data_IF_296305924726
#
_entry.id   IF_296305924726
#
_cell.length_a   1.000
_cell.length_b   1.000
_cell.length_c   1.000
_cell.angle_alpha   90.00
_cell.angle_beta   90.00
_cell.angle_gamma   90.00
#
_symmetry.space_group_name_H-M   'P 1'
#
loop_
_entity.id
_entity.type
_entity.pdbx_description
1 polymer ?
#
# COMPACT_ATOMS: atom_id res chain seq x y z
N UNK A 1 -9.05 3.67 16.07
CA UNK A 1 -7.70 3.13 15.45
C UNK A 1 -7.99 4.01 13.78
N UNK A 2 -6.59 4.23 13.24
CA UNK A 2 -6.64 4.99 12.02
C UNK A 2 -6.71 4.02 11.12
N UNK A 3 -7.15 4.16 10.06
CA UNK A 3 -7.06 3.15 9.09
C UNK A 3 -6.22 3.39 8.13
N UNK A 4 -5.45 2.24 7.92
CA UNK A 4 -3.87 2.70 7.36
C UNK A 4 -4.34 2.21 5.37
N UNK A 5 -4.26 3.18 4.67
CA UNK A 5 -4.29 2.69 2.54
C UNK A 5 -3.04 3.13 2.68
N UNK A 6 -2.30 2.48 1.94
CA UNK A 6 -1.41 2.06 1.15
C UNK A 6 -1.42 2.40 -0.26
N UNK A 7 -0.85 3.68 -1.24
CA UNK A 7 -0.69 3.82 -2.15
C UNK A 7 0.69 3.88 -2.76
N UNK A 8 0.53 3.21 -4.14
CA UNK A 8 2.38 2.99 -4.33
C UNK A 8 3.20 4.36 -4.91
N UNK A 9 4.20 4.74 -4.54
CA UNK A 9 4.89 5.73 -5.22
C UNK A 9 6.23 5.81 -5.92
N UNK A 10 6.03 4.51 -6.49
CA UNK A 10 7.03 4.40 -7.68
C UNK A 10 6.52 4.88 -8.47
N UNK A 11 7.89 5.11 -9.94
CA UNK A 11 8.33 5.66 -11.21
C UNK A 11 6.70 5.02 -11.80
N UNK A 12 6.96 3.91 -11.84
CA UNK A 12 5.41 3.26 -12.58
C UNK A 12 4.25 3.42 -12.46
N UNK A 13 3.90 3.45 -11.06
CA UNK A 13 2.40 3.71 -10.30
C UNK A 13 2.16 5.20 -10.76
N UNK A 14 3.24 5.68 -10.17
CA UNK A 14 2.88 7.70 -10.44
C UNK A 14 3.14 7.92 -11.68
N UNK A 15 3.38 7.48 -12.72
CA UNK A 15 3.22 7.55 -13.75
C UNK A 15 1.96 7.59 -14.87
N UNK A 16 0.75 6.54 -14.25
CA UNK A 16 -0.16 5.58 -14.60
C UNK A 16 -1.42 6.61 -13.57
N UNK A 17 -0.40 7.38 -12.57
CA UNK A 17 -1.37 8.32 -11.91
C UNK A 17 -1.88 7.99 -10.53
N UNK A 18 -1.00 7.30 -9.78
CA UNK A 18 -0.79 6.81 -7.65
C UNK A 18 -0.98 8.26 -7.49
N UNK A 19 -0.60 9.00 -7.47
CA UNK A 19 -0.76 10.30 -7.10
C UNK A 19 -2.09 11.02 -6.87
N UNK A 20 -2.59 10.87 -7.85
CA UNK A 20 -3.82 11.60 -8.30
C UNK A 20 -4.63 10.71 -7.52
N UNK A 21 -4.95 9.33 -7.42
CA UNK A 21 -5.49 8.68 -6.69
C UNK A 21 -5.78 8.64 -5.02
N UNK A 22 -3.48 8.66 -4.73
CA UNK A 22 -4.03 9.33 -2.99
C UNK A 22 -4.37 10.31 -3.38
N UNK A 23 -4.26 11.36 -3.59
CA UNK A 23 -4.89 12.87 -2.82
C UNK A 23 -6.42 12.83 -2.99
N UNK A 24 -7.44 11.80 -4.16
CA UNK A 24 -8.38 11.61 -4.18
C UNK A 24 -9.31 10.92 -2.85
N UNK A 25 -8.22 10.05 -2.87
CA UNK A 25 -8.33 8.86 -1.10
C UNK A 25 -8.44 9.74 -0.16
N UNK A 26 -7.18 10.72 -0.28
CA UNK A 26 -7.00 11.80 1.18
C UNK A 26 -8.30 12.60 1.21
N UNK A 27 -9.09 13.50 0.11
CA UNK A 27 -10.17 14.39 0.07
C UNK A 27 -11.71 14.03 0.26
N UNK A 28 -11.71 12.31 -0.29
CA UNK A 28 -13.05 11.48 -0.14
C UNK A 28 -12.84 11.49 1.34
N UNK A 29 -11.57 11.00 1.95
CA UNK A 29 -11.81 10.42 3.47
C UNK A 29 -12.13 11.81 4.87
N UNK A 30 -11.54 13.09 4.21
CA UNK A 30 -11.67 14.29 4.58
C UNK A 30 -13.33 14.76 4.43
N UNK A 31 -13.54 14.51 3.37
CA UNK A 31 -15.27 14.50 2.72
C UNK A 31 -16.19 13.87 4.03
N UNK A 32 -15.63 12.66 4.41
CA UNK A 32 -16.58 11.91 4.98
C UNK A 32 -16.21 11.56 6.83
N UNK A 33 -15.06 12.76 7.29
CA UNK A 33 -14.90 12.80 8.31
C UNK A 33 -14.40 11.51 8.62
N UNK A 34 -13.68 10.41 7.94
CA UNK A 34 -12.85 9.34 8.28
C UNK A 34 -11.19 9.30 8.02
N UNK A 35 -11.21 9.43 9.71
CA UNK A 35 -9.27 9.38 9.72
C UNK A 35 -8.81 8.05 9.00
N UNK A 36 -7.74 8.68 8.22
CA UNK A 36 -7.00 7.62 7.35
C UNK A 36 -5.61 8.23 7.71
N UNK A 37 -4.39 6.84 7.74
CA UNK A 37 -2.99 6.76 7.70
C UNK A 37 -2.68 6.29 6.36
N UNK A 38 -2.36 7.54 5.35
CA UNK A 38 -2.05 7.29 3.70
C UNK A 38 -0.48 7.23 4.01
N UNK A 39 0.05 5.83 3.28
CA UNK A 39 0.89 5.23 3.58
C UNK A 39 1.59 5.19 2.14
N UNK A 40 2.46 5.97 1.71
CA UNK A 40 2.91 5.82 0.05
C UNK A 40 4.37 4.56 0.15
N UNK A 41 4.05 3.26 -0.25
CA UNK A 41 5.08 2.35 -0.40
C UNK A 41 5.47 2.43 -1.58
N UNK A 42 6.31 1.44 -1.81
CA UNK A 42 6.94 0.71 -2.84
C UNK A 42 6.08 -0.51 -3.84
N UNK A 43 6.21 -0.47 -5.34
CA UNK A 43 5.39 -1.43 -6.09
C UNK A 43 5.35 -2.42 -5.35
N UNK A 44 4.46 -3.40 -5.61
CA UNK A 44 4.60 -4.75 -5.56
C UNK A 44 5.19 -5.28 -6.77
N UNK A 45 5.43 -4.55 -7.49
CA UNK A 45 5.80 -5.83 -9.22
C UNK A 45 4.55 -5.81 -10.27
N UNK A 46 3.38 -5.61 -9.45
CA UNK A 46 2.08 -6.17 -10.20
C UNK A 46 1.75 -5.11 -11.01
N UNK A 47 2.23 -4.59 -12.24
CA UNK A 47 2.08 -3.29 -13.09
C UNK A 47 0.94 -3.18 -13.55
N UNK A 48 -0.20 -4.33 -14.14
CA UNK A 48 -0.90 -4.42 -14.53
C UNK A 48 -1.82 -4.34 -13.84
N UNK A 49 -1.79 -4.22 -12.48
CA UNK A 49 -2.80 -3.46 -11.00
C UNK A 49 -2.43 -2.44 -10.93
N UNK A 50 -1.93 -1.75 -11.51
CA UNK A 50 -1.07 -0.30 -10.57
C UNK A 50 -2.08 0.89 -10.94
N UNK A 51 -2.62 1.80 -10.38
CA UNK A 51 -2.58 1.89 -8.97
C UNK A 51 -2.75 0.92 -8.26
N UNK A 52 -2.25 0.14 -7.51
CA UNK A 52 -2.83 -0.76 -6.39
C UNK A 52 -2.50 -0.83 -5.22
N UNK A 53 -4.13 -0.13 -4.54
CA UNK A 53 -4.36 0.31 -3.63
C UNK A 53 -4.85 -0.73 -2.43
N UNK A 54 -3.97 -0.35 -1.56
CA UNK A 54 -4.45 -2.01 -0.37
C UNK A 54 -4.58 -0.99 0.93
N UNK A 55 -5.75 -1.92 1.53
CA UNK A 55 -6.04 -1.70 3.17
C UNK A 55 -5.50 -2.61 3.91
N UNK A 56 -5.28 -2.27 5.24
CA UNK A 56 -4.86 -2.56 6.44
C UNK A 56 -5.82 -3.25 7.44
N UNK A 57 -6.16 -4.61 7.29
CA UNK A 57 -7.35 -5.36 7.99
C UNK A 57 -6.61 -6.20 9.16
N UNK A 58 -7.62 -6.84 9.91
CA UNK A 58 -7.52 -7.58 11.19
C UNK A 58 -6.32 -8.69 10.46
N UNK A 59 -7.07 -9.20 9.18
CA UNK A 59 -6.74 -10.78 8.07
C UNK A 59 -5.25 -10.31 7.44
N UNK A 60 -4.74 -9.30 7.64
CA UNK A 60 -3.63 -8.51 6.36
C UNK A 60 -4.11 -7.39 5.58
N UNK A 61 -3.17 -6.92 4.66
CA UNK A 61 -3.55 -6.12 3.44
C UNK A 61 -4.74 -6.73 2.42
N UNK A 62 -5.68 -6.11 2.25
CA UNK A 62 -6.84 -6.55 1.01
C UNK A 62 -6.33 -5.29 -0.04
N UNK A 63 -6.36 -5.74 -1.06
CA UNK A 63 -5.96 -4.87 -2.26
C UNK A 63 -7.27 -4.81 -3.34
N UNK A 64 -7.10 -3.70 -4.09
CA UNK A 64 -7.95 -2.99 -4.71
C UNK A 64 -6.74 -2.70 -6.03
N UNK A 65 -7.66 -3.13 -7.38
CA UNK A 65 -6.67 -2.28 -8.63
C UNK A 65 -7.12 -3.07 -9.68
N UNK A 66 -6.91 -2.29 -10.87
CA UNK A 66 -6.44 -1.12 -10.73
C UNK A 66 -6.98 0.13 -10.45
N UNK A 67 -6.80 0.98 -9.54
CA UNK A 67 -8.12 1.63 -8.75
C UNK A 67 -7.34 3.14 -9.70
N UNK A 68 -8.62 3.89 -10.80
CA UNK A 68 -9.12 5.00 -11.11
C UNK A 68 -8.76 6.42 -10.43
N UNK A 69 -9.19 7.62 -10.02
CA UNK A 69 -9.75 8.52 -9.51
C UNK A 69 -11.23 8.44 -9.27
N UNK A 70 -11.46 8.03 -10.41
CA UNK A 70 -13.53 7.99 -10.70
C UNK A 70 -13.49 6.93 -9.90
N UNK A 71 -12.75 5.90 -9.32
CA UNK A 71 -13.49 4.55 -8.54
C UNK A 71 -13.86 5.30 -7.20
N UNK A 72 -13.24 6.18 -6.89
CA UNK A 72 -12.61 6.71 -5.06
C UNK A 72 -13.96 6.71 -4.35
N UNK A 73 -14.89 7.43 -4.84
CA UNK A 73 -16.00 7.68 -4.16
C UNK A 73 -16.58 6.06 -4.21
N UNK A 74 -17.19 5.28 -5.18
CA UNK A 74 -17.60 3.92 -4.84
C UNK A 74 -16.99 3.05 -4.00
N UNK A 75 -15.63 3.11 -4.04
CA UNK A 75 -14.63 2.33 -3.39
C UNK A 75 -15.14 2.94 -1.56
N UNK A 76 -15.03 4.00 -1.08
CA UNK A 76 -15.91 4.24 -0.13
C UNK A 76 -17.27 4.01 0.31
N UNK A 77 -18.07 3.85 -0.90
CA UNK A 77 -19.44 3.44 -0.60
C UNK A 77 -19.43 2.20 0.12
N UNK A 78 -18.77 1.37 -0.63
CA UNK A 78 -18.33 -0.18 -0.47
C UNK A 78 -18.13 -0.27 0.49
N UNK A 79 -17.47 0.09 1.49
CA UNK A 79 -16.76 0.10 2.78
C UNK A 79 -14.97 -0.43 2.51
N UNK A 80 -14.46 -0.05 1.54
CA UNK A 80 -13.07 -0.26 1.39
C UNK A 80 -12.11 -0.45 2.37
N UNK A 81 -12.39 0.46 3.15
CA UNK A 81 -11.63 0.73 4.11
C UNK A 81 -11.09 -0.24 5.43
N UNK A 82 -12.32 -1.33 5.42
CA UNK A 82 -12.83 -2.66 6.24
C UNK A 82 -12.66 -3.46 5.60
N UNK A 83 -11.85 -3.61 4.01
CA UNK A 83 -11.90 -4.83 2.91
C UNK A 83 -13.14 -5.11 2.65
N UNK A 84 -14.10 -4.20 2.57
CA UNK A 84 -15.43 -4.42 2.08
C UNK A 84 -15.49 -4.43 0.60
N UNK A 85 -16.19 -5.72 -0.34
CA UNK A 85 -16.44 -5.86 -1.57
C UNK A 85 -16.46 -4.83 -2.75
N UNK A 86 -15.79 -5.01 -3.98
CA UNK A 86 -16.18 -4.03 -4.80
C UNK A 86 -15.37 -4.87 -5.95
N UNK A 87 -15.76 -4.15 -7.51
CA UNK A 87 -15.73 -4.77 -8.75
C UNK A 87 -14.05 -4.68 -8.48
N UNK A 88 -13.33 -4.37 -8.18
CA UNK A 88 -11.68 -3.81 -8.04
C UNK A 88 -10.98 -4.84 -6.86
N UNK A 89 -12.34 -5.54 -6.25
CA UNK A 89 -11.73 -6.54 -4.79
C UNK A 89 -10.95 -7.44 -5.58
N UNK A 90 -9.44 -7.17 -5.29
CA UNK A 90 -8.47 -8.74 -5.48
C UNK A 90 -8.23 -9.73 -4.07
N UNK A 91 -8.21 -9.55 -3.41
CA UNK A 91 -8.17 -10.69 -2.05
C UNK A 91 -7.26 -9.93 -1.07
N UNK A 92 -6.76 -10.78 -0.47
CA UNK A 92 -5.38 -10.49 0.33
C UNK A 92 -3.90 -10.00 -0.73
N UNK A 93 -3.35 -9.29 -0.21
CA UNK A 93 -2.43 -9.07 -1.19
C UNK A 93 -1.44 -10.03 -1.30
N UNK A 94 -1.27 -10.50 0.04
CA UNK A 94 -0.36 -11.84 -0.11
C UNK A 94 -0.41 -13.24 -0.68
N UNK A 95 -2.15 -13.03 -0.58
CA UNK A 95 -2.57 -14.68 -1.44
C UNK A 95 -2.76 -14.48 -2.74
N UNK A 96 -2.44 -13.47 -3.55
CA UNK A 96 -2.69 -13.07 -5.39
C UNK A 96 -1.37 -14.22 -5.53
N UNK A 97 -1.85 -14.72 -6.37
CA UNK A 97 -1.02 -16.04 -7.04
C UNK A 97 -0.29 -15.71 -7.94
N UNK A 98 0.44 -14.57 -8.40
CA UNK A 98 1.65 -14.02 -8.55
C UNK A 98 2.44 -13.50 -7.16
N UNK A 99 1.95 -13.15 -6.02
CA UNK A 99 3.13 -12.54 -4.91
C UNK A 99 2.97 -13.86 -3.99
N UNK A 100 1.99 -14.62 -3.83
CA UNK A 100 2.45 -16.28 -3.39
C UNK A 100 3.15 -17.42 -3.64
N UNK A 101 3.40 -17.04 -5.25
CA UNK A 101 4.05 -17.91 -5.42
C UNK A 101 5.82 -17.42 -5.30
N UNK A 102 5.98 -16.63 -5.00
CA UNK A 102 7.55 -16.46 -4.97
C UNK A 102 7.80 -15.69 -3.17
N UNK A 103 9.36 -16.28 -3.37
CA UNK A 103 10.05 -16.64 -2.48
C UNK A 103 11.29 -15.58 -2.38
N UNK A 104 11.10 -14.18 -1.58
CA UNK A 104 11.74 -13.05 -1.80
C UNK A 104 12.87 -12.91 -0.65
N UNK A 105 13.98 -12.92 -0.67
CA UNK A 105 15.17 -12.61 -0.25
C UNK A 105 15.61 -11.13 -0.17
N UNK A 106 16.08 -10.63 -1.27
CA UNK A 106 16.45 -9.29 -1.38
C UNK A 106 15.25 -8.55 -1.27
N UNK A 107 14.50 -8.66 -2.19
CA UNK A 107 13.44 -7.70 -2.41
C UNK A 107 12.36 -8.11 -1.13
N UNK A 108 12.37 -8.52 0.09
CA UNK A 108 11.39 -9.01 1.14
C UNK A 108 10.12 -8.02 1.93
N UNK A 109 11.17 -6.36 1.45
CA UNK A 109 10.52 -5.50 1.62
C UNK A 109 9.61 -4.56 0.87
N UNK A 110 9.46 -4.90 -0.53
CA UNK A 110 8.80 -4.23 -1.56
C UNK A 110 7.92 -3.97 -1.28
N UNK A 111 7.38 -3.44 -1.61
CA UNK A 111 5.87 -2.81 -1.25
C UNK A 111 5.19 -2.86 0.54
N UNK A 112 6.05 -2.93 1.25
CA UNK A 112 5.37 -3.47 2.42
C UNK A 112 6.07 -1.59 3.45
N UNK A 113 7.18 -1.43 2.79
CA UNK A 113 7.86 -0.30 3.52
C UNK A 113 6.79 0.84 2.63
N UNK A 114 7.45 2.00 3.34
CA UNK A 114 7.69 3.36 2.47
C UNK A 114 9.11 3.75 2.62
N UNK A 115 9.67 3.68 1.50
CA UNK A 115 10.91 3.50 0.91
C UNK A 115 11.66 4.98 1.28
N UNK A 116 11.24 6.14 1.86
CA UNK A 116 11.68 7.18 1.87
C UNK A 116 12.01 7.59 3.82
N UNK A 117 10.73 6.30 4.52
CA UNK A 117 10.45 6.52 5.75
C UNK A 117 11.69 6.17 6.50
N UNK A 118 12.33 6.90 7.25
CA UNK A 118 13.34 6.47 8.35
C UNK A 118 12.96 5.77 9.29
N UNK A 119 12.22 5.81 10.25
CA UNK A 119 11.08 5.33 10.88
C UNK A 119 10.54 3.82 9.97
N UNK A 120 10.49 3.65 9.28
CA UNK A 120 10.45 2.00 8.18
C UNK A 120 12.01 1.40 8.28
N UNK A 121 13.26 2.10 7.65
CA UNK A 121 13.84 1.59 7.86
C UNK A 121 14.68 1.08 8.98
N UNK A 122 14.50 1.71 10.35
CA UNK A 122 14.76 1.27 11.39
C UNK A 122 14.33 0.24 11.83
N UNK A 123 12.98 -0.04 12.01
CA UNK A 123 11.98 -1.06 11.91
C UNK A 123 12.20 -1.94 11.30
N UNK A 124 12.97 -2.45 10.23
CA UNK A 124 12.82 -3.40 9.60
C UNK A 124 15.26 -3.62 9.84
N UNK A 125 15.06 -3.42 10.72
CA UNK A 125 16.90 -3.61 11.63
C UNK A 125 18.17 -2.98 10.51
N UNK A 126 17.15 -1.48 10.30
CA UNK A 126 18.27 -0.55 9.76
C UNK A 126 19.08 -0.50 10.36
N UNK A 127 20.42 0.24 10.22
CA UNK A 127 21.83 0.83 11.03
C UNK A 127 21.82 -0.79 11.97
N UNK A 128 21.62 -2.12 12.01
CA UNK A 128 22.14 -3.18 12.79
C UNK A 128 23.66 -3.44 12.11
N UNK A 129 24.26 -3.10 10.72
CA UNK A 129 25.55 -3.53 10.14
C UNK A 129 26.17 -2.30 10.99
N UNK A 130 25.85 -1.05 10.67
CA UNK A 130 26.64 -0.14 11.17
C UNK A 130 26.95 -0.14 12.96
N UNK A 131 25.96 -0.57 13.32
CA UNK A 131 26.33 -0.50 15.45
C UNK A 131 26.48 -1.88 15.56
N UNK A 132 27.15 -3.07 14.38
CA UNK A 132 27.62 -4.13 14.68
C UNK A 132 29.51 -3.66 14.67
N UNK A 133 29.62 -3.16 13.21
CA UNK A 133 31.01 -2.66 12.94
C UNK A 133 31.45 -1.43 14.11
N UNK A 134 30.27 -0.65 14.73
CA UNK A 134 30.94 0.23 15.56
C UNK A 134 31.28 -0.16 17.11
N UNK A 135 31.06 -1.99 17.31
CA UNK A 135 31.06 -2.43 18.33
C UNK A 135 32.47 -3.64 18.80
N UNK A 136 32.80 -3.26 17.22
CA UNK A 136 34.10 -4.30 17.31
C UNK A 136 35.39 -3.25 17.39
#
# INVERSE_FOLDING_TARGET
>A
MSITIYVPCDSSAVSIGADRVAKAIAKEAEKRNIEIQLVRNGSRGLYWLEPLVEVLTEKGRKAYGPVQVTDVASLFDANFTVGGAHPLYLGLTEELDYLKKQQRLTFARIGITDPVSLEDYIRFDGYQGLNNALKQ
#
